data_IF_137515342117
#
_entry.id   IF_137515342117
#
_cell.length_a   1.000
_cell.length_b   1.000
_cell.length_c   1.000
_cell.angle_alpha   90.00
_cell.angle_beta   90.00
_cell.angle_gamma   90.00
#
_symmetry.space_group_name_H-M   'P 1'
#
loop_
_entity.id
_entity.type
_entity.pdbx_description
1 polymer ?
#
# COMPACT_ATOMS: atom_id res chain seq x y z
N UNK A 1 11.09 0.07 -12.78
CA UNK A 1 10.67 0.16 -11.29
C UNK A 1 9.82 1.29 -10.45
N UNK A 2 8.66 1.08 -10.09
CA UNK A 2 7.61 1.93 -9.33
C UNK A 2 8.62 2.59 -8.11
N UNK A 3 7.73 3.64 -7.71
CA UNK A 3 8.41 4.31 -6.37
C UNK A 3 8.77 2.84 -4.70
N UNK A 4 7.39 1.89 -4.95
CA UNK A 4 7.15 1.28 -3.68
C UNK A 4 8.68 -0.13 -3.74
N UNK A 5 8.71 -0.47 -5.16
CA UNK A 5 10.30 -1.38 -5.24
C UNK A 5 11.05 -0.60 -5.01
N UNK A 6 11.42 0.42 -5.18
CA UNK A 6 12.69 1.44 -4.98
C UNK A 6 12.69 1.64 -3.72
N UNK A 7 11.92 2.44 -2.61
CA UNK A 7 12.13 2.72 -1.57
C UNK A 7 11.79 1.94 -0.36
N UNK A 8 11.53 0.50 -0.65
CA UNK A 8 10.60 -0.16 0.18
C UNK A 8 11.16 -1.75 0.30
N UNK A 9 11.55 -1.93 1.42
CA UNK A 9 12.24 -3.50 1.60
C UNK A 9 11.01 -4.00 2.01
N UNK A 10 10.03 -5.18 1.73
CA UNK A 10 9.09 -5.69 2.02
C UNK A 10 10.25 -6.85 2.49
N UNK A 11 9.84 -6.78 4.55
CA UNK A 11 10.36 -7.74 5.07
C UNK A 11 9.03 -9.14 5.61
N UNK A 12 7.78 -9.03 5.77
CA UNK A 12 7.29 -9.93 5.58
C UNK A 12 5.60 -9.75 5.60
N UNK A 13 4.42 -11.04 4.74
CA UNK A 13 3.30 -10.10 5.05
C UNK A 13 2.96 -10.27 6.67
N UNK A 14 1.57 -9.06 6.97
CA UNK A 14 0.95 -8.93 8.14
C UNK A 14 -0.63 -9.74 8.19
N UNK A 15 -1.24 -9.88 6.37
CA UNK A 15 -2.31 -10.16 6.27
C UNK A 15 -2.70 -9.74 5.14
N UNK A 16 -3.97 -10.52 4.60
CA UNK A 16 -4.59 -10.47 3.42
C UNK A 16 -6.35 -10.36 3.47
N UNK A 17 -6.87 -9.78 2.94
CA UNK A 17 -8.12 -9.58 2.90
C UNK A 17 -8.62 -9.49 1.58
N UNK A 18 -9.86 -9.20 1.01
CA UNK A 18 -10.66 -8.69 -0.06
C UNK A 18 -9.69 -7.68 -0.98
N UNK A 19 -9.41 -7.18 -0.33
CA UNK A 19 -9.18 -5.89 -1.33
C UNK A 19 -7.74 -5.80 -1.07
N UNK A 20 -6.50 -7.21 -0.61
CA UNK A 20 -5.61 -7.01 -0.81
C UNK A 20 -4.37 -7.14 0.31
N UNK A 21 -3.47 -7.26 0.24
CA UNK A 21 -2.53 -7.17 1.45
C UNK A 21 -1.82 -6.40 1.44
N UNK A 22 -1.28 -6.68 3.09
CA UNK A 22 -0.59 -5.67 3.89
C UNK A 22 0.36 -6.30 4.27
N UNK A 23 1.77 -5.72 3.99
CA UNK A 23 3.17 -6.00 4.62
C UNK A 23 4.06 -5.34 5.59
N UNK A 24 4.66 -5.43 6.33
CA UNK A 24 5.85 -4.65 6.98
C UNK A 24 6.72 -4.54 6.15
N UNK A 25 7.04 -3.55 6.11
CA UNK A 25 8.00 -2.70 4.84
C UNK A 25 8.79 -1.68 5.49
N UNK A 26 10.52 -1.63 5.74
CA UNK A 26 11.39 -0.82 5.77
C UNK A 26 10.84 0.57 4.58
N UNK A 27 11.00 1.71 4.98
CA UNK A 27 11.31 3.03 4.28
C UNK A 27 12.39 3.11 4.14
N UNK A 28 13.44 2.99 2.93
CA UNK A 28 14.74 3.34 2.80
C UNK A 28 15.05 4.28 1.82
N UNK A 29 15.42 5.38 1.71
CA UNK A 29 16.03 6.18 1.05
C UNK A 29 17.53 6.98 0.76
N UNK A 30 17.96 7.16 -0.38
CA UNK A 30 19.86 6.78 0.31
C UNK A 30 20.32 6.44 0.90
N UNK A 31 19.96 5.06 1.08
CA UNK A 31 20.63 4.23 2.05
C UNK A 31 20.15 4.61 3.80
N UNK A 32 19.19 5.63 3.81
CA UNK A 32 18.59 6.33 5.44
C UNK A 32 17.47 5.19 5.76
N UNK A 33 17.32 4.77 6.79
CA UNK A 33 16.17 4.30 6.82
C UNK A 33 15.19 5.42 7.53
N UNK A 34 13.89 5.58 7.16
CA UNK A 34 13.11 6.32 7.26
C UNK A 34 12.15 5.89 8.21
N UNK A 35 12.28 4.77 8.80
CA UNK A 35 11.09 3.71 9.60
C UNK A 35 10.93 2.65 8.83
N UNK A 36 9.64 1.92 9.92
CA UNK A 36 9.24 0.38 9.97
C UNK A 36 7.91 0.99 9.33
N UNK A 37 6.87 0.56 8.79
CA UNK A 37 5.71 0.73 8.09
C UNK A 37 4.87 -0.37 7.67
N UNK A 38 3.31 -0.12 7.43
CA UNK A 38 2.03 -1.11 7.41
C UNK A 38 2.23 -0.87 5.74
N UNK A 39 1.87 -1.50 4.84
CA UNK A 39 1.75 -0.95 3.27
C UNK A 39 1.27 -2.08 2.91
N UNK A 40 -0.45 -1.81 2.20
CA UNK A 40 -1.12 -2.28 2.25
C UNK A 40 -1.42 -1.94 0.35
N UNK A 41 -1.42 -3.30 0.08
CA UNK A 41 -1.16 -3.07 -1.68
C UNK A 41 -2.51 -3.82 -2.39
N UNK A 42 -3.23 -2.98 -3.22
CA UNK A 42 -4.11 -3.27 -4.00
C UNK A 42 -4.20 -3.27 -5.28
N UNK A 43 -4.31 -4.52 -5.93
CA UNK A 43 -4.54 -4.96 -7.58
C UNK A 43 -5.61 -3.95 -7.73
N UNK A 44 -6.08 -3.36 -8.57
CA UNK A 44 -7.07 -2.97 -9.19
C UNK A 44 -7.55 -3.68 -10.61
N UNK A 45 -6.75 -3.90 -11.53
CA UNK A 45 -7.30 -4.59 -12.52
C UNK A 45 -8.18 -3.36 -13.42
N UNK A 46 -8.57 -3.70 -14.00
CA UNK A 46 -9.47 -2.89 -15.13
C UNK A 46 -10.80 -2.62 -14.48
N UNK A 47 -11.43 -3.10 -13.44
CA UNK A 47 -12.45 -2.57 -13.08
C UNK A 47 -12.58 -1.08 -12.31
N UNK A 48 -13.34 -0.27 -13.36
CA UNK A 48 -14.07 1.12 -12.69
C UNK A 48 -14.43 1.29 -11.69
N UNK A 49 -15.23 0.03 -10.73
CA UNK A 49 -16.25 0.06 -9.80
C UNK A 49 -14.90 -0.24 -8.72
N UNK A 50 -14.18 -1.05 -8.72
CA UNK A 50 -13.43 -1.32 -7.52
C UNK A 50 -12.50 -0.50 -7.48
N UNK A 51 -12.11 0.21 -8.47
CA UNK A 51 -11.49 1.96 -8.30
C UNK A 51 -12.04 2.56 -6.94
N UNK A 52 -13.43 3.02 -7.46
CA UNK A 52 -14.37 3.87 -7.14
C UNK A 52 -14.70 3.76 -5.51
N UNK A 53 -14.30 2.36 -5.56
CA UNK A 53 -15.00 2.01 -3.84
C UNK A 53 -13.78 1.86 -2.83
N UNK A 54 -12.69 1.67 -3.68
CA UNK A 54 -11.20 1.88 -2.83
C UNK A 54 -11.36 3.18 -2.75
N UNK A 55 -11.24 3.65 -3.58
CA UNK A 55 -11.23 5.53 -3.18
C UNK A 55 -11.82 6.39 -2.59
N UNK A 56 -13.15 5.70 -2.08
CA UNK A 56 -14.05 5.54 -0.90
C UNK A 56 -13.21 5.29 0.11
N UNK A 57 -13.01 4.30 0.22
CA UNK A 57 -12.14 4.03 1.55
C UNK A 57 -10.84 4.77 1.86
N UNK A 58 -10.12 4.88 1.03
CA UNK A 58 -9.04 5.53 1.20
C UNK A 58 -9.21 7.14 1.95
N UNK A 59 -10.37 8.17 1.37
CA UNK A 59 -10.70 9.35 1.90
C UNK A 59 -11.59 9.11 2.59
N UNK A 60 -12.08 7.67 3.71
CA UNK A 60 -12.88 7.78 4.22
C UNK A 60 -11.16 7.45 6.19
N UNK A 61 -10.14 6.63 5.51
CA UNK A 61 -9.28 6.79 6.52
C UNK A 61 -8.75 8.09 6.54
N UNK A 62 -8.19 8.89 5.35
CA UNK A 62 -7.54 9.96 5.79
C UNK A 62 -8.41 10.89 6.84
N UNK A 63 -9.61 10.83 6.27
CA UNK A 63 -10.30 11.32 7.54
C UNK A 63 -10.60 10.93 9.05
N UNK A 64 -9.90 9.94 9.31
CA UNK A 64 -10.06 9.35 10.50
C UNK A 64 -8.30 9.38 11.39
N UNK A 65 -8.14 10.17 12.48
CA UNK A 65 -7.35 10.40 13.14
C UNK A 65 -7.96 10.14 14.47
N UNK A 66 -7.46 9.45 15.36
CA UNK A 66 -7.67 9.03 16.46
C UNK A 66 -6.49 7.66 17.39
N UNK A 67 -6.69 8.29 18.79
CA UNK A 67 -5.48 7.55 19.20
C UNK A 67 -5.47 5.87 19.06
N UNK A 68 -6.50 5.75 18.57
CA UNK A 68 -6.73 4.00 18.31
C UNK A 68 -7.17 3.66 17.38
N UNK A 69 -6.65 4.54 16.18
CA UNK A 69 -6.94 4.17 14.94
C UNK A 69 -5.48 4.15 14.25
N UNK A 70 -5.12 3.08 13.05
CA UNK A 70 -3.91 3.10 12.68
C UNK A 70 -3.84 4.55 11.81
N UNK A 71 -2.08 5.01 12.13
CA UNK A 71 -2.19 6.59 11.35
C UNK A 71 -2.11 6.23 9.67
N UNK A 72 -3.13 6.78 8.84
CA UNK A 72 -2.74 6.90 7.66
C UNK A 72 -1.46 8.06 7.04
N UNK A 73 -0.39 7.72 6.34
CA UNK A 73 0.51 8.79 5.96
C UNK A 73 -0.20 9.15 4.30
N UNK A 74 -0.03 8.34 3.65
CA UNK A 74 -0.52 8.93 2.18
C UNK A 74 -0.79 7.32 1.08
N UNK A 75 -1.07 7.44 0.28
CA UNK A 75 -1.45 6.79 -0.65
C UNK A 75 -1.31 6.53 -2.19
N UNK A 76 -0.66 5.91 -3.05
CA UNK A 76 -0.15 6.36 -4.25
C UNK A 76 -0.24 5.12 -5.44
N UNK A 77 -1.14 5.33 -6.65
CA UNK A 77 -0.85 5.21 -7.76
C UNK A 77 0.60 4.40 -8.27
N UNK A 78 0.65 3.36 -9.13
CA UNK A 78 1.35 2.91 -9.75
C UNK A 78 1.33 1.32 -10.40
N UNK A 79 2.02 1.19 -11.74
CA UNK A 79 2.11 0.07 -12.58
C UNK A 79 2.95 -1.35 -11.94
N UNK A 80 2.44 -2.05 -11.29
CA UNK A 80 3.14 -2.94 -10.79
C UNK A 80 2.43 -4.95 -10.87
N UNK A 81 2.83 -5.96 -10.25
CA UNK A 81 2.41 -7.10 -10.70
C UNK A 81 2.60 -7.70 -9.28
N UNK A 82 1.57 -8.99 -9.01
CA UNK A 82 1.92 -9.76 -7.57
C UNK A 82 3.04 -10.56 -8.01
N UNK A 83 3.35 -11.02 -8.96
CA UNK A 83 4.32 -12.52 -9.18
C UNK A 83 4.92 -11.69 -11.02
N UNK A 84 5.81 -12.31 -11.24
CA UNK A 84 6.76 -12.42 -12.40
C UNK A 84 5.67 -13.63 -13.91
N UNK A 85 5.02 -13.55 -13.44
CA UNK A 85 4.04 -14.66 -14.28
C UNK A 85 2.64 -13.75 -14.30
N UNK A 86 2.57 -12.70 -13.90
CA UNK A 86 0.96 -11.67 -13.67
C UNK A 86 1.61 -10.39 -14.63
N UNK A 87 0.63 -10.41 -15.03
CA UNK A 87 0.39 -8.85 -16.06
C UNK A 87 1.29 -7.88 -15.35
N UNK A 88 1.23 -6.54 -15.67
CA UNK A 88 1.44 -5.46 -15.26
C UNK A 88 0.40 -4.73 -14.95
N UNK A 89 -0.49 -4.54 -13.79
CA UNK A 89 -1.81 -4.03 -13.92
C UNK A 89 -1.41 -2.94 -12.60
N UNK A 90 -2.89 -1.72 -12.73
CA UNK A 90 -2.41 -0.55 -11.87
C UNK A 90 -2.60 -0.86 -10.25
N UNK A 91 -1.82 -0.92 -9.79
CA UNK A 91 -1.76 -0.83 -7.95
C UNK A 91 -1.83 -0.04 -7.39
N UNK A 92 -2.99 0.36 -6.24
CA UNK A 92 -2.90 1.29 -5.18
C UNK A 92 -2.06 0.75 -4.39
N UNK A 93 -1.12 1.90 -3.29
CA UNK A 93 -0.50 1.45 -2.40
C UNK A 93 -1.15 2.33 -1.13
N UNK A 94 -1.56 2.12 0.03
CA UNK A 94 -1.35 2.61 1.29
C UNK A 94 -0.48 2.64 2.38
N UNK A 95 0.39 3.65 2.76
CA UNK A 95 1.32 3.73 3.65
C UNK A 95 0.92 3.93 4.95
N UNK A 96 0.25 3.17 6.28
CA UNK A 96 0.47 3.44 7.48
C UNK A 96 1.46 3.16 8.14
N UNK A 97 1.44 4.14 9.85
CA UNK A 97 1.87 3.44 11.10
C UNK A 97 1.88 2.09 11.07
N UNK A 98 3.06 1.32 11.72
CA UNK A 98 3.14 0.13 12.31
C UNK A 98 3.55 0.39 13.88
N UNK A 99 2.63 -0.22 14.65
CA UNK A 99 2.42 -0.18 16.00
C UNK A 99 2.81 -1.31 16.48
#
# INVERSE_FOLDING_TARGET
CGYYARFFVEERKLGSGSFGAVYLCRHVMDEIELGVFAVKKLALGDDTKRLRQVVREVKALERMRHANVVDYKHSWLEISRHSEFCPYVPFLFILMEYC
#
